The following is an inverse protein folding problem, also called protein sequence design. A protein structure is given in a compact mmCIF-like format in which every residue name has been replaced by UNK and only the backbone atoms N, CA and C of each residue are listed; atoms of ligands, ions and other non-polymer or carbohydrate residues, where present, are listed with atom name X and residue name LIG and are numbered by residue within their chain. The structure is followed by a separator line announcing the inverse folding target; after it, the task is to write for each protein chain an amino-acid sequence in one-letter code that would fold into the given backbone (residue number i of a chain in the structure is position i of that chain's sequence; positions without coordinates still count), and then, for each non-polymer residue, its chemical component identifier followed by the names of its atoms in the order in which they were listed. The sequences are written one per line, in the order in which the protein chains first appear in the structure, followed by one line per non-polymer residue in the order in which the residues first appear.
data_IF_577420136385
#
_entry.id   IF_577420136385
#
_cell.length_a   1.000
_cell.length_b   1.000
_cell.length_c   1.000
_cell.angle_alpha   90.00
_cell.angle_beta   90.00
_cell.angle_gamma   90.00
#
_symmetry.space_group_name_H-M   'P 1'
#
loop_
_entity.id
_entity.type
_entity.pdbx_description
1 polymer ?
#
# COMPACT_ATOMS: atom_id res chain seq x y z
N UNK A 1 -32.22 -18.87 -12.78
CA UNK A 1 -31.24 -18.27 -11.33
C UNK A 1 -29.93 -18.15 -11.76
N UNK A 2 -29.72 -16.98 -11.80
CA UNK A 2 -28.05 -16.93 -11.83
C UNK A 2 -27.24 -17.27 -10.42
N UNK A 3 -26.74 -18.32 -10.12
CA UNK A 3 -25.83 -18.90 -9.46
C UNK A 3 -25.37 -17.28 -8.44
N UNK A 4 -25.32 -16.85 -7.61
CA UNK A 4 -24.90 -15.72 -6.65
C UNK A 4 -23.54 -16.29 -6.34
N UNK A 5 -22.46 -15.97 -7.13
CA UNK A 5 -21.10 -16.03 -6.46
C UNK A 5 -20.99 -15.42 -5.10
N UNK A 6 -20.62 -16.35 -4.49
CA UNK A 6 -20.64 -16.64 -3.23
C UNK A 6 -18.85 -15.72 -3.20
N UNK A 7 -18.45 -15.20 -1.96
CA UNK A 7 -16.99 -14.61 -1.92
C UNK A 7 -16.28 -15.45 -1.47
N UNK A 8 -15.19 -16.38 -2.04
CA UNK A 8 -14.51 -17.34 -1.27
C UNK A 8 -13.26 -16.35 -0.98
N UNK A 9 -12.74 -16.31 0.46
CA UNK A 9 -11.21 -15.70 0.69
C UNK A 9 -9.89 -16.45 -0.13
N UNK A 10 -9.25 -15.89 -0.85
CA UNK A 10 -8.48 -16.12 -1.57
C UNK A 10 -6.96 -16.89 -1.52
N UNK A 11 -7.21 -17.40 -0.23
CA UNK A 11 -5.82 -18.03 0.76
C UNK A 11 -6.21 -19.58 1.18
N UNK A 12 -5.24 -20.24 0.78
CA UNK A 12 -4.98 -21.85 0.99
C UNK A 12 -5.21 -21.87 2.16
N UNK A 13 -3.71 -21.39 2.63
CA UNK A 13 -2.56 -21.95 4.27
C UNK A 13 -1.71 -21.06 4.63
N UNK A 14 -1.75 -21.39 6.10
CA UNK A 14 -0.20 -20.77 6.34
C UNK A 14 0.55 -21.47 6.93
N UNK A 15 1.86 -21.33 6.74
CA UNK A 15 3.07 -22.41 7.09
C UNK A 15 4.28 -21.60 7.54
N UNK A 16 5.28 -22.10 8.77
CA UNK A 16 6.05 -21.69 9.12
C UNK A 16 7.24 -22.22 8.64
N UNK A 17 8.31 -22.14 7.90
CA UNK A 17 9.33 -22.56 6.89
C UNK A 17 10.29 -21.68 7.05
N UNK A 18 11.71 -22.66 7.89
CA UNK A 18 13.00 -21.87 8.16
C UNK A 18 12.80 -20.94 8.99
N UNK A 19 11.39 -20.45 10.24
CA UNK A 19 11.67 -19.57 10.87
C UNK A 19 10.73 -18.37 10.29
N UNK A 20 10.51 -19.10 9.20
CA UNK A 20 9.67 -17.79 8.32
C UNK A 20 8.23 -17.91 8.25
N UNK A 21 6.90 -17.43 8.57
CA UNK A 21 5.81 -17.73 8.27
C UNK A 21 5.54 -17.06 7.21
N UNK A 22 5.02 -18.04 6.23
CA UNK A 22 4.31 -17.97 4.92
C UNK A 22 2.91 -18.26 4.85
N UNK A 23 2.43 -17.21 3.94
CA UNK A 23 1.00 -17.79 3.55
C UNK A 23 1.00 -17.66 2.31
N UNK A 24 0.00 -18.38 1.67
CA UNK A 24 -0.14 -18.88 0.18
C UNK A 24 -1.84 -18.77 -0.44
N UNK A 25 -1.78 -18.19 -1.46
CA UNK A 25 -3.06 -17.65 -1.95
C UNK A 25 -3.55 -18.88 -3.04
N UNK A 26 -4.71 -18.76 -3.59
CA UNK A 26 -5.04 -19.85 -4.18
C UNK A 26 -4.34 -19.78 -5.52
N UNK A 27 -4.10 -19.12 -6.25
CA UNK A 27 -2.71 -19.11 -7.26
C UNK A 27 -1.73 -19.94 -7.16
N UNK A 28 -1.42 -19.85 -5.90
CA UNK A 28 0.05 -20.52 -5.73
C UNK A 28 1.09 -19.36 -5.34
N UNK A 29 0.52 -18.19 -5.15
CA UNK A 29 1.95 -17.35 -4.81
C UNK A 29 2.26 -17.34 -3.42
N UNK A 30 3.46 -17.01 -2.94
CA UNK A 30 3.53 -17.27 -1.45
C UNK A 30 3.95 -15.73 -1.11
N UNK A 31 3.82 -15.51 0.11
CA UNK A 31 4.05 -14.34 0.71
C UNK A 31 4.21 -13.77 2.15
N UNK A 32 4.73 -12.97 2.86
CA UNK A 32 4.51 -12.99 4.24
C UNK A 32 4.39 -11.28 4.59
N UNK A 33 4.10 -10.99 5.73
CA UNK A 33 3.30 -9.91 6.27
C UNK A 33 4.65 -9.54 7.17
N UNK A 34 5.62 -7.80 7.11
CA UNK A 34 6.32 -7.52 8.00
C UNK A 34 5.41 -6.36 8.39
N UNK A 35 5.00 -6.39 9.85
CA UNK A 35 5.00 -5.02 10.40
C UNK A 35 6.19 -3.78 10.53
N UNK A 36 5.63 -3.10 10.02
CA UNK A 36 6.98 -1.76 9.96
C UNK A 36 6.46 -0.77 11.25
N UNK A 37 7.28 0.05 11.90
CA UNK A 37 7.45 1.08 12.90
C UNK A 37 7.28 2.20 11.67
N UNK A 38 6.41 3.35 11.49
CA UNK A 38 5.91 4.40 10.67
C UNK A 38 7.13 5.69 10.95
N UNK A 39 8.51 5.51 10.35
CA UNK A 39 9.69 6.41 10.80
C UNK A 39 9.37 7.73 10.46
N UNK A 40 8.29 8.21 10.23
CA UNK A 40 8.09 9.82 9.59
C UNK A 40 7.86 10.66 10.70
N UNK A 41 7.67 10.37 12.00
CA UNK A 41 7.97 10.74 13.17
C UNK A 41 9.05 11.29 13.68
N UNK A 42 10.27 10.24 13.57
CA UNK A 42 11.45 10.37 13.45
C UNK A 42 12.19 11.32 13.19
N UNK A 43 11.62 11.57 11.53
CA UNK A 43 12.22 12.30 10.08
C UNK A 43 11.70 13.66 10.45
N UNK A 44 10.82 14.03 11.10
CA UNK A 44 9.78 15.37 10.97
C UNK A 44 10.44 16.25 11.02
N UNK A 45 11.88 16.62 11.20
CA UNK A 45 12.89 17.70 11.35
C UNK A 45 14.14 17.41 10.30
N UNK A 46 14.26 16.76 9.84
CA UNK A 46 15.33 15.98 8.95
C UNK A 46 14.71 15.90 7.52
N UNK A 47 15.13 16.86 6.53
CA UNK A 47 15.24 16.20 5.50
C UNK A 47 15.98 15.17 4.81
N UNK A 48 17.20 15.16 5.03
CA UNK A 48 18.12 14.12 4.17
C UNK A 48 17.54 12.89 5.24
N UNK A 49 17.32 12.43 6.07
CA UNK A 49 17.05 11.27 6.87
C UNK A 49 15.60 10.86 6.10
N UNK A 50 14.92 11.82 5.38
CA UNK A 50 13.79 11.31 4.90
C UNK A 50 13.96 10.89 3.36
N UNK A 51 14.99 11.61 2.71
CA UNK A 51 15.35 10.81 1.47
C UNK A 51 16.12 9.33 1.69
N UNK A 52 16.93 9.67 3.01
CA UNK A 52 17.19 8.03 2.91
C UNK A 52 16.34 7.09 3.34
N UNK A 53 15.43 7.98 4.25
CA UNK A 53 14.04 6.85 4.05
C UNK A 53 13.77 6.30 2.62
N UNK A 54 13.57 7.22 2.08
CA UNK A 54 13.15 6.78 0.63
C UNK A 54 13.89 5.48 -0.45
N UNK A 55 15.46 5.91 -0.26
CA UNK A 55 16.59 5.15 -0.77
C UNK A 55 16.45 3.68 -0.15
N UNK A 56 16.06 3.15 1.37
CA UNK A 56 15.53 2.09 2.00
C UNK A 56 14.74 1.37 0.49
N UNK A 57 13.28 1.82 0.70
CA UNK A 57 12.63 1.49 -0.59
C UNK A 57 13.22 0.90 -1.54
N UNK A 58 13.88 1.92 -2.45
CA UNK A 58 14.67 2.14 -3.77
C UNK A 58 15.33 0.19 -3.70
N UNK A 59 16.37 0.34 -2.46
CA UNK A 59 17.55 -0.49 -1.71
C UNK A 59 16.49 -2.38 -2.18
N UNK A 60 15.07 -1.92 -1.12
CA UNK A 60 14.31 -3.21 -1.17
C UNK A 60 13.45 -3.82 -2.42
N UNK A 61 13.56 -2.83 -3.35
CA UNK A 61 13.07 -2.94 -4.57
C UNK A 61 14.45 -4.18 -5.64
N UNK A 62 15.81 -3.58 -5.08
CA UNK A 62 16.54 -4.18 -6.00
C UNK A 62 17.13 -4.92 -5.14
N UNK A 63 16.75 -5.59 -3.98
CA UNK A 63 17.49 -6.46 -3.30
C UNK A 63 16.10 -8.12 -3.84
N UNK A 64 14.95 -7.56 -3.72
CA UNK A 64 13.54 -8.78 -4.45
C UNK A 64 13.98 -8.75 -5.82
N UNK A 65 14.06 -7.67 -6.69
CA UNK A 65 13.89 -8.07 -8.37
C UNK A 65 12.96 -8.80 -8.57
N UNK A 66 12.92 -8.73 -9.79
CA UNK A 66 11.91 -9.51 -10.74
C UNK A 66 11.25 -10.10 -10.50
N UNK A 67 9.79 -10.53 -10.21
CA UNK A 67 8.81 -11.38 -9.91
C UNK A 67 8.60 -11.05 -8.61
N UNK A 68 8.09 -10.21 -8.07
CA UNK A 68 8.34 -10.19 -6.62
C UNK A 68 7.31 -8.60 -6.96
N UNK A 69 5.77 -8.92 -5.79
CA UNK A 69 4.83 -8.18 -5.63
C UNK A 69 5.17 -7.74 -4.31
N UNK A 70 5.19 -5.94 -3.77
CA UNK A 70 5.34 -5.58 -2.79
C UNK A 70 3.53 -4.96 -2.82
N UNK A 71 3.10 -5.06 -1.64
CA UNK A 71 2.52 -4.11 -0.78
C UNK A 71 2.28 -3.13 0.23
N UNK A 72 2.61 -2.12 0.27
CA UNK A 72 2.36 -1.39 1.32
C UNK A 72 0.91 -0.98 1.57
N UNK A 73 0.71 -1.52 3.14
CA UNK A 73 -0.68 -0.79 3.04
C UNK A 73 -0.45 -0.32 5.08
N UNK A 74 -1.20 0.79 4.39
CA UNK A 74 -1.35 2.06 5.68
C UNK A 74 -2.81 1.76 5.98
N UNK A 75 -2.73 1.32 7.65
CA UNK A 75 -4.24 0.92 8.09
C UNK A 75 -4.69 2.06 9.57
N UNK A 76 -4.97 2.97 8.75
CA UNK A 76 -5.78 4.52 9.74
C UNK A 76 -6.92 3.79 10.50
N UNK A 77 -7.08 4.24 11.14
CA UNK A 77 -8.34 3.72 12.35
C UNK A 77 -8.26 5.28 13.58
N UNK A 78 -9.85 5.42 13.78
CA UNK A 78 -10.13 6.26 14.53
C UNK A 78 -10.24 5.45 16.08
N UNK A 79 -9.81 5.94 16.81
CA UNK A 79 -9.68 5.26 18.25
C UNK A 79 -9.54 6.81 19.20
N UNK A 80 -10.12 6.59 20.79
CA UNK A 80 -10.04 7.03 21.82
C UNK A 80 -8.99 6.76 22.96
N UNK A 81 -8.45 7.86 22.88
CA UNK A 81 -7.36 7.66 24.00
C UNK A 81 -7.81 7.47 24.85
N UNK A 82 -7.19 6.43 25.50
CA UNK A 82 -7.49 5.27 26.68
C UNK A 82 -6.15 5.74 27.18
N UNK A 83 -6.15 6.24 28.73
CA UNK A 83 -4.81 6.37 29.43
C UNK A 83 -4.53 4.63 29.55
N UNK A 84 -2.82 4.77 29.91
CA UNK A 84 -2.23 3.28 30.17
C UNK A 84 -2.48 2.81 31.07
N UNK A 85 -3.02 1.65 31.83
CA UNK A 85 -3.15 1.14 33.29
C UNK A 85 -1.76 1.10 33.90
N UNK A 86 -0.51 0.61 33.57
CA UNK A 86 0.48 0.67 34.72
C UNK A 86 1.09 2.37 34.88
N UNK A 87 0.35 3.46 34.92
CA UNK A 87 0.72 4.89 35.10
C UNK A 87 1.94 4.86 36.44
N UNK A 88 2.61 5.78 36.31
CA UNK A 88 3.52 6.51 37.30
C UNK A 88 2.07 7.73 38.27
N UNK A 89 2.00 7.45 39.48
CA UNK A 89 1.26 8.18 40.11
C UNK A 89 1.63 9.78 40.41
N UNK A 90 2.24 10.20 39.71
CA UNK A 90 2.63 11.88 39.70
C UNK A 90 1.20 12.55 39.08
N UNK A 91 1.10 13.71 40.12
CA UNK A 91 0.62 14.73 39.48
C UNK A 91 -0.11 15.56 37.88
N UNK A 92 1.09 15.11 37.10
CA UNK A 92 1.52 15.96 35.89
C UNK A 92 0.93 15.04 35.48
N UNK A 93 1.23 13.79 35.41
CA UNK A 93 0.88 12.66 34.44
C UNK A 93 -0.39 12.16 34.39
N UNK A 94 -1.02 12.10 35.66
CA UNK A 94 -2.56 12.14 35.97
C UNK A 94 -3.26 13.18 34.97
N UNK A 95 -2.70 14.44 35.31
CA UNK A 95 -3.69 15.87 35.10
C UNK A 95 -3.70 15.49 33.02
N UNK A 96 -2.27 15.14 32.92
CA UNK A 96 -1.92 14.91 31.36
C UNK A 96 -3.17 14.16 30.83
N UNK A 97 -2.90 12.29 31.42
CA UNK A 97 -4.16 11.75 30.79
C UNK A 97 -5.26 12.07 31.05
N UNK A 98 -5.80 12.82 31.93
CA UNK A 98 -7.26 12.89 32.24
C UNK A 98 -7.83 14.08 31.35
N UNK A 99 -6.76 14.90 30.60
CA UNK A 99 -6.89 15.82 29.57
C UNK A 99 -7.42 15.27 28.38
N UNK A 100 -6.60 14.38 28.26
CA UNK A 100 -6.50 13.34 26.84
C UNK A 100 -7.55 12.26 26.74
N UNK A 101 -8.23 11.75 27.89
CA UNK A 101 -9.02 10.74 28.16
C UNK A 101 -10.19 11.04 27.07
N UNK A 102 -10.65 10.09 26.15
CA UNK A 102 -11.82 10.20 25.42
C UNK A 102 -11.86 10.79 24.51
N UNK A 103 -10.77 11.66 24.02
CA UNK A 103 -10.20 12.20 22.95
C UNK A 103 -10.28 11.44 21.24
N UNK A 104 -10.73 11.66 20.64
CA UNK A 104 -10.50 10.58 19.30
C UNK A 104 -9.73 11.35 18.44
N UNK A 105 -8.16 10.67 18.20
CA UNK A 105 -6.80 10.38 17.57
C UNK A 105 -7.21 9.28 15.96
N UNK A 106 -6.38 9.68 15.55
CA UNK A 106 -6.55 8.64 14.14
C UNK A 106 -4.84 7.67 14.15
N UNK A 107 -4.81 6.63 14.45
CA UNK A 107 -3.77 5.40 14.61
C UNK A 107 -3.22 4.76 13.52
N UNK A 108 -2.08 4.65 13.22
CA UNK A 108 -1.77 4.54 12.06
C UNK A 108 -0.89 3.42 12.19
N UNK A 109 -1.08 2.21 11.40
CA UNK A 109 -0.38 0.46 10.91
C UNK A 109 0.29 0.86 10.31
N UNK A 110 1.78 0.36 9.46
CA UNK A 110 1.95 0.33 8.52
C UNK A 110 2.39 -1.02 8.61
N UNK A 111 2.10 -1.95 7.11
CA UNK A 111 2.33 -3.11 6.79
C UNK A 111 2.89 -3.17 5.75
N UNK A 112 4.02 -4.28 5.46
CA UNK A 112 4.74 -4.46 4.08
C UNK A 112 4.46 -6.18 3.70
N UNK A 113 3.43 -5.99 2.53
CA UNK A 113 3.44 -7.50 2.38
C UNK A 113 4.51 -7.97 0.92
N UNK A 114 5.17 -8.72 1.13
CA UNK A 114 5.84 -9.15 0.19
C UNK A 114 5.60 -10.38 -0.56
N UNK A 115 5.21 -10.16 -1.80
CA UNK A 115 4.73 -11.73 -2.56
C UNK A 115 5.57 -12.06 -3.40
N UNK A 116 6.08 -13.46 -3.35
CA UNK A 116 6.71 -14.19 -4.52
C UNK A 116 6.34 -14.96 -5.34
N UNK A 117 5.91 -14.25 -6.62
CA UNK A 117 4.62 -14.72 -8.11
C UNK A 117 5.75 -15.95 -8.52
N UNK A 118 4.84 -17.05 -8.33
CA UNK A 118 4.73 -18.39 -9.44
C UNK A 118 4.97 -18.53 -10.43
N UNK A 119 5.94 -18.85 -11.37
CA UNK A 119 5.46 -18.72 -12.56
C UNK A 119 4.74 -19.80 -13.46
N UNK A 120 3.60 -18.94 -14.06
CA UNK A 120 2.74 -19.86 -14.47
C UNK A 120 3.00 -20.42 -15.78
N UNK A 121 3.14 -21.78 -16.14
CA UNK A 121 3.21 -22.81 -17.10
C UNK A 121 2.09 -23.28 -17.39
N UNK A 122 2.17 -23.89 -18.54
CA UNK A 122 1.21 -25.48 -18.85
C UNK A 122 1.39 -26.46 -17.78
N UNK A 123 2.45 -26.11 -17.33
CA UNK A 123 2.88 -27.43 -16.47
C UNK A 123 3.30 -26.80 -14.70
N UNK A 124 2.47 -26.24 -13.78
CA UNK A 124 2.71 -25.88 -12.67
C UNK A 124 3.91 -26.93 -12.58
N UNK A 125 5.09 -25.79 -11.64
CA UNK A 125 6.22 -26.70 -11.19
C UNK A 125 6.75 -26.09 -9.82
N UNK A 126 6.77 -26.19 -8.66
CA UNK A 126 7.30 -25.89 -7.55
C UNK A 126 8.99 -25.62 -7.54
N UNK A 127 9.27 -24.32 -8.25
CA UNK A 127 11.05 -24.52 -7.93
C UNK A 127 11.46 -24.08 -6.33
N UNK A 128 11.95 -25.04 -6.13
CA UNK A 128 12.50 -24.43 -4.69
C UNK A 128 14.06 -24.19 -4.43
N UNK A 129 14.13 -23.41 -5.25
CA UNK A 129 15.22 -22.71 -5.35
C UNK A 129 14.67 -21.37 -5.38
N UNK A 130 13.79 -20.76 -6.45
CA UNK A 130 13.32 -19.64 -5.79
C UNK A 130 13.07 -19.31 -5.10
N UNK A 131 11.95 -20.37 -4.39
CA UNK A 131 11.68 -20.35 -2.87
C UNK A 131 12.60 -20.20 -1.76
N UNK A 132 13.69 -20.76 -2.00
CA UNK A 132 15.05 -20.22 -1.10
C UNK A 132 15.61 -19.35 -1.21
N UNK A 133 15.27 -18.45 -2.55
CA UNK A 133 15.65 -17.02 -2.78
C UNK A 133 15.11 -16.60 -1.94
N UNK A 134 13.66 -16.32 -2.01
CA UNK A 134 12.51 -15.89 -1.67
C UNK A 134 13.04 -15.27 0.40
N UNK A 135 12.66 -16.49 0.83
CA UNK A 135 13.43 -16.62 2.05
C UNK A 135 14.50 -15.47 2.36
N UNK A 136 15.74 -15.89 1.70
CA UNK A 136 17.14 -15.17 1.88
C UNK A 136 16.79 -13.67 1.49
N UNK A 137 16.03 -13.61 0.75
CA UNK A 137 15.83 -12.27 0.09
C UNK A 137 15.16 -10.97 1.38
N UNK A 138 13.65 -12.30 1.95
CA UNK A 138 13.25 -11.28 3.52
C UNK A 138 13.88 -11.24 3.80
N UNK A 139 15.07 -12.02 4.42
CA UNK A 139 16.14 -11.61 5.55
C UNK A 139 16.93 -10.56 5.39
N UNK A 140 16.94 -10.46 4.05
CA UNK A 140 17.97 -9.09 3.55
C UNK A 140 17.16 -8.11 4.03
N UNK A 141 15.96 -8.00 3.69
CA UNK A 141 15.01 -6.99 3.97
C UNK A 141 14.51 -6.79 5.17
N UNK A 142 14.66 -7.71 6.15
CA UNK A 142 14.33 -6.90 7.54
C UNK A 142 16.32 -6.59 7.91
N UNK A 143 17.31 -7.36 7.58
CA UNK A 143 18.61 -6.25 7.82
C UNK A 143 18.84 -5.00 7.09
N UNK A 144 17.70 -4.61 5.89
CA UNK A 144 18.00 -3.42 5.51
C UNK A 144 17.15 -2.28 6.53
N UNK A 145 15.98 -2.88 6.77
CA UNK A 145 15.24 -1.83 8.15
C UNK A 145 15.99 -1.78 9.60
N UNK A 146 16.61 -2.98 9.76
CA UNK A 146 17.35 -3.38 11.21
C UNK A 146 18.91 -2.18 11.35
N UNK A 147 19.38 -1.68 9.92
CA UNK A 147 20.77 -1.52 9.78
C UNK A 147 19.93 0.25 9.27
N UNK A 148 18.92 0.70 9.10
CA UNK A 148 18.23 1.90 9.90
C UNK A 148 17.63 2.54 10.70
N UNK A 149 17.96 1.87 11.74
CA UNK A 149 16.83 1.81 13.05
C UNK A 149 15.92 1.67 13.06
N UNK A 150 15.05 1.16 12.03
CA UNK A 150 13.44 1.10 12.00
C UNK A 150 13.40 0.05 12.35
N UNK A 151 12.14 -0.58 13.37
CA UNK A 151 12.11 -1.45 13.70
C UNK A 151 10.99 -2.05 12.49
N UNK A 152 11.25 -3.39 12.57
CA UNK A 152 10.12 -4.11 11.40
C UNK A 152 10.07 -5.48 11.76
N UNK A 153 9.68 -6.33 12.24
CA UNK A 153 8.82 -7.23 12.52
C UNK A 153 7.74 -8.12 11.43
N UNK A 154 8.67 -9.01 11.21
CA UNK A 154 7.57 -10.47 10.84
C UNK A 154 6.39 -11.35 11.77
N UNK A 155 5.63 -10.83 10.98
CA UNK A 155 4.16 -11.43 11.64
C UNK A 155 4.10 -13.64 11.67
N UNK A 156 3.84 -13.78 12.52
CA UNK A 156 3.87 -15.22 12.99
C UNK A 156 2.54 -15.71 12.43
N UNK A 157 1.98 -16.83 12.02
CA UNK A 157 1.16 -17.86 11.87
C UNK A 157 -0.28 -17.00 12.52
N UNK A 158 -0.60 -16.98 13.69
CA UNK A 158 -1.46 -16.23 14.85
C UNK A 158 -1.57 -14.93 13.77
N UNK A 159 -0.38 -14.05 14.06
CA UNK A 159 -0.42 -12.52 13.75
C UNK A 159 -1.24 -12.51 12.01
N UNK A 160 -0.37 -13.18 11.60
CA UNK A 160 -1.21 -13.00 9.89
C UNK A 160 -2.67 -13.51 9.94
N UNK A 161 -2.78 -14.57 10.50
CA UNK A 161 -4.64 -15.37 10.16
C UNK A 161 -5.40 -14.30 10.86
N UNK A 162 -4.71 -13.51 12.17
CA UNK A 162 -5.59 -12.31 12.71
C UNK A 162 -5.79 -11.12 11.96
N UNK A 163 -4.27 -10.70 11.36
CA UNK A 163 -4.34 -9.87 10.24
C UNK A 163 -5.24 -9.73 8.86
N UNK A 164 -5.14 -11.07 8.48
CA UNK A 164 -6.09 -11.65 7.00
C UNK A 164 -6.81 -11.23 7.84
N UNK A 165 -8.04 -11.56 8.81
CA UNK A 165 -9.50 -11.24 9.33
C UNK A 165 -9.81 -10.16 9.65
N UNK A 166 -9.04 -9.49 9.76
CA UNK A 166 -9.32 -7.93 10.27
C UNK A 166 -9.10 -7.55 8.83
N UNK A 167 -8.40 -7.66 7.84
CA UNK A 167 -8.67 -6.65 6.95
C UNK A 167 -9.98 -7.41 5.89
N UNK A 168 -10.25 -8.59 5.84
CA UNK A 168 -11.36 -9.07 5.22
C UNK A 168 -12.67 -8.91 6.32
N UNK A 169 -12.88 -8.49 7.40
CA UNK A 169 -14.35 -7.81 8.42
C UNK A 169 -13.74 -6.33 8.10
N UNK A 170 -13.39 -5.44 7.43
CA UNK A 170 -12.39 -4.04 8.02
C UNK A 170 -12.14 -3.45 9.48
N UNK A 171 -11.57 -4.44 10.36
CA UNK A 171 -12.27 -4.58 11.63
C UNK A 171 -10.29 -4.05 12.42
N UNK A 172 -9.80 -3.33 12.56
CA UNK A 172 -8.91 -3.45 12.97
C UNK A 172 -8.72 -2.32 14.70
N UNK A 173 -9.78 -2.34 14.97
CA UNK A 173 -10.04 -1.60 16.38
C UNK A 173 -10.69 -2.94 17.84
N UNK A 174 -10.90 -3.86 16.62
CA UNK A 174 -10.83 -4.99 17.94
C UNK A 174 -10.05 -5.80 17.96
N UNK A 175 -10.28 -6.72 18.90
CA UNK A 175 -8.73 -8.15 19.42
C UNK A 175 -9.27 -9.25 18.77
N UNK A 176 -10.54 -9.67 18.90
CA UNK A 176 -11.51 -10.85 18.41
C UNK A 176 -12.06 -10.40 17.43
N UNK A 177 -11.95 -10.94 15.69
CA UNK A 177 -12.60 -10.83 14.30
C UNK A 177 -13.54 -11.92 14.07
N UNK A 178 -14.72 -11.84 14.31
CA UNK A 178 -15.28 -12.63 12.79
C UNK A 178 -15.64 -12.42 11.67
N UNK A 179 -15.29 -13.02 10.79
CA UNK A 179 -15.28 -12.75 9.22
C UNK A 179 -17.20 -12.77 9.16
N UNK A 180 -17.18 -11.74 8.31
CA UNK A 180 -18.80 -10.64 7.72
C UNK A 180 -18.81 -11.19 6.38
N UNK A 181 -19.71 -11.68 6.01
CA UNK A 181 -20.64 -11.33 4.92
C UNK A 181 -20.38 -10.09 4.02
N UNK A 182 -19.51 -10.38 2.44
CA UNK A 182 -19.07 -9.41 1.89
C UNK A 182 -20.30 -9.25 0.71
N UNK A 183 -20.67 -8.28 0.62
CA UNK A 183 -22.10 -7.93 -0.46
C UNK A 183 -21.47 -6.33 -1.36
N UNK A 184 -21.06 -6.60 -3.00
CA UNK A 184 -21.41 -5.90 -3.97
C UNK A 184 -22.30 -5.57 -4.39
N UNK A 185 -22.44 -4.39 -4.38
CA UNK A 185 -23.28 -3.23 -4.99
C UNK A 185 -22.84 -2.90 -6.11
N UNK A 186 -23.63 -1.82 -6.30
CA UNK A 186 -23.29 -0.93 -8.23
C UNK A 186 -22.13 0.13 -7.90
N UNK A 187 -22.33 0.70 -6.46
CA UNK A 187 -21.47 1.73 -6.36
C UNK A 187 -20.35 1.74 -4.82
N UNK A 188 -20.67 0.87 -4.50
CA UNK A 188 -19.88 -0.01 -3.23
C UNK A 188 -20.25 -1.52 -2.63
N UNK A 189 -19.48 -1.32 -1.97
CA UNK A 189 -19.40 -2.96 -0.76
C UNK A 189 -20.46 -2.37 0.73
N UNK A 190 -20.99 -4.05 1.14
CA UNK A 190 -21.32 -3.90 2.26
C UNK A 190 -20.59 -5.05 2.89
N UNK A 191 -19.36 -4.88 4.28
CA UNK A 191 -19.00 -5.54 4.98
C UNK A 191 -19.38 -5.90 6.27
N UNK A 192 -19.91 -6.99 6.99
CA UNK A 192 -21.28 -6.55 7.78
C UNK A 192 -21.98 -5.83 7.79
N UNK A 193 -22.03 -4.70 8.64
CA UNK A 193 -22.94 -3.79 9.03
C UNK A 193 -21.85 -2.18 8.07
N UNK A 194 -20.71 -2.23 7.22
CA UNK A 194 -20.22 -0.99 7.51
C UNK A 194 -20.22 -1.03 5.85
N UNK A 195 -20.54 0.18 5.16
CA UNK A 195 -20.08 0.49 4.03
C UNK A 195 -19.22 0.87 4.12
N UNK A 196 -18.34 0.87 2.88
CA UNK A 196 -17.33 0.32 2.00
C UNK A 196 -17.33 0.57 0.87
N UNK A 197 -16.21 1.65 0.14
CA UNK A 197 -15.53 1.96 -0.89
C UNK A 197 -15.02 1.89 -1.08
N UNK A 198 -13.98 1.52 -2.45
CA UNK A 198 -12.72 1.39 -3.20
C UNK A 198 -12.63 2.46 -3.71
N UNK A 199 -11.21 3.55 -3.90
CA UNK A 199 -11.63 4.87 -5.07
C UNK A 199 -9.38 4.39 -5.21
N UNK A 200 -9.71 3.93 -6.96
CA UNK A 200 -8.45 4.02 -7.37
C UNK A 200 -8.15 5.29 -7.72
N UNK A 201 -6.53 5.60 -7.94
CA UNK A 201 -5.87 6.33 -8.79
C UNK A 201 -5.63 5.87 -10.41
N UNK A 202 -6.37 6.13 -11.26
CA UNK A 202 -6.07 5.11 -12.30
C UNK A 202 -5.89 5.65 -13.31
N UNK A 203 -5.27 7.24 -13.46
CA UNK A 203 -5.15 8.22 -14.82
C UNK A 203 -3.89 8.35 -14.59
N UNK A 204 -2.79 8.19 -14.61
CA UNK A 204 -1.26 8.18 -14.50
C UNK A 204 -1.29 9.56 -15.40
N UNK A 205 -1.82 9.35 -16.33
CA UNK A 205 -1.43 9.86 -17.92
C UNK A 205 -2.23 11.64 -17.38
N UNK A 206 -3.35 11.84 -16.62
CA UNK A 206 -4.26 13.10 -16.18
C UNK A 206 -3.32 13.40 -14.67
N UNK A 207 -2.92 12.53 -14.00
CA UNK A 207 -2.05 12.89 -12.87
C UNK A 207 -0.89 13.64 -13.01
N UNK A 208 -1.09 15.09 -12.58
CA UNK A 208 0.07 15.91 -12.92
C UNK A 208 0.36 15.55 -11.28
N UNK A 209 1.53 14.53 -11.00
CA UNK A 209 2.33 14.55 -9.74
C UNK A 209 3.25 15.65 -10.06
N UNK A 210 3.08 16.64 -8.54
CA UNK A 210 3.69 17.23 -8.58
C UNK A 210 5.60 16.50 -8.97
N UNK A 211 6.74 17.15 -9.69
CA UNK A 211 8.14 16.96 -10.09
C UNK A 211 8.71 16.68 -8.94
N UNK A 212 8.18 17.45 -7.70
CA UNK A 212 8.77 17.81 -6.40
C UNK A 212 7.59 17.28 -5.37
N UNK A 213 7.67 16.16 -4.65
CA UNK A 213 6.76 15.99 -3.22
C UNK A 213 7.51 16.86 -2.60
N UNK A 214 7.48 18.08 -1.93
CA UNK A 214 7.84 18.86 -0.65
C UNK A 214 7.72 17.53 0.47
N UNK A 215 8.34 16.91 1.58
CA UNK A 215 7.78 16.40 2.27
C UNK A 215 7.71 17.40 3.99
N UNK A 216 7.44 18.62 3.48
CA UNK A 216 7.48 19.33 4.79
C UNK A 216 6.27 20.68 4.44
N UNK A 217 5.64 21.08 4.99
CA UNK A 217 4.99 22.53 4.91
C UNK A 217 5.61 23.45 5.85
N UNK A 218 5.52 24.58 5.05
CA UNK A 218 6.32 25.71 5.52
C UNK A 218 5.15 26.23 5.91
N UNK A 219 5.07 26.70 7.29
CA UNK A 219 4.05 27.48 8.12
C UNK A 219 4.29 29.01 8.27
N UNK A 220 5.49 29.34 8.67
CA UNK A 220 6.26 30.56 9.43
C UNK A 220 7.76 30.39 8.42
N UNK A 221 8.35 31.62 8.06
CA UNK A 221 9.89 31.74 7.64
C UNK A 221 10.66 30.77 9.08
N UNK A 222 11.09 29.48 8.67
CA UNK A 222 11.82 28.80 9.52
C UNK A 222 11.19 27.36 9.87
N UNK A 223 10.00 27.84 10.17
CA UNK A 223 9.09 26.20 10.58
C UNK A 223 8.70 25.61 9.11
N UNK A 224 8.74 24.57 9.48
CA UNK A 224 9.29 23.37 8.32
C UNK A 224 8.29 22.29 9.43
N UNK A 225 7.18 21.79 9.02
CA UNK A 225 6.64 20.23 9.41
C UNK A 225 6.15 19.41 8.28
N UNK A 226 6.71 18.11 8.87
CA UNK A 226 6.29 16.90 7.73
C UNK A 226 5.22 16.62 7.30
N UNK A 227 5.06 16.85 6.18
CA UNK A 227 3.60 16.61 5.67
C UNK A 227 3.79 15.64 4.35
N UNK A 228 2.74 14.39 4.75
CA UNK A 228 2.79 13.67 3.69
C UNK A 228 1.61 14.31 2.73
N UNK A 229 2.02 13.41 1.65
CA UNK A 229 0.94 14.32 0.17
C UNK A 229 -0.19 13.51 0.80
N UNK A 230 -0.69 13.03 1.42
CA UNK A 230 -1.97 11.81 1.91
C UNK A 230 -2.36 12.06 3.73
N UNK A 231 -1.63 12.70 3.86
CA UNK A 231 -2.03 13.80 5.45
C UNK A 231 -3.22 14.00 5.74
N UNK A 232 -4.17 14.57 4.82
CA UNK A 232 -5.28 15.02 4.78
C UNK A 232 -6.38 13.41 4.93
N UNK A 233 -5.76 12.32 4.99
CA UNK A 233 -6.81 11.24 5.30
C UNK A 233 -7.02 11.37 6.88
N UNK A 234 -5.98 11.22 7.48
CA UNK A 234 -6.02 12.01 8.84
C UNK A 234 -7.26 12.26 9.63
N UNK A 235 -7.65 13.44 8.68
CA UNK A 235 -9.14 14.37 9.32
C UNK A 235 -9.80 14.17 8.11
N UNK A 236 -10.25 12.83 7.51
CA UNK A 236 -11.14 12.16 7.07
C UNK A 236 -12.46 12.61 7.81
N UNK A 237 -13.95 12.67 7.58
CA UNK A 237 -15.21 12.64 8.67
C UNK A 237 -15.72 11.60 8.38
N UNK A 238 -16.33 11.02 9.24
CA UNK A 238 -17.60 10.16 9.54
C UNK A 238 -17.14 8.53 8.85
N UNK A 239 -15.57 8.57 8.99
CA UNK A 239 -15.08 7.35 9.15
C UNK A 239 -14.35 6.56 10.18
N UNK A 240 -14.97 5.04 10.10
CA UNK A 240 -13.70 4.52 11.19
C UNK A 240 -12.54 3.96 10.70
N UNK A 241 -12.67 3.94 9.15
CA UNK A 241 -11.10 2.78 9.04
C UNK A 241 -10.57 3.58 7.48
N UNK A 242 -9.67 3.41 7.46
CA UNK A 242 -9.24 4.02 5.63
C UNK A 242 -8.03 3.08 5.67
N UNK A 243 -7.76 2.40 4.61
CA UNK A 243 -7.02 1.74 4.06
C UNK A 243 -6.55 2.32 3.18
N UNK A 244 -4.69 2.63 2.90
CA UNK A 244 -4.11 3.36 1.59
C UNK A 244 -2.96 2.28 1.29
N UNK A 245 -3.60 1.28 0.32
CA UNK A 245 -2.82 -0.02 -0.27
C UNK A 245 -2.10 0.79 -1.72
N UNK A 246 -0.44 0.69 -0.95
CA UNK A 246 -0.18 0.70 -2.43
C UNK A 246 0.86 -0.57 -3.43
N UNK A 247 0.21 -0.75 -4.02
CA UNK A 247 0.72 -1.99 -4.57
C UNK A 247 2.46 -1.47 -5.88
N UNK A 248 3.18 -2.47 -5.53
CA UNK A 248 4.59 -2.35 -7.10
C UNK A 248 4.64 -3.77 -7.39
N UNK A 249 4.45 -3.42 -8.10
CA UNK A 249 5.10 -4.60 -9.18
C UNK A 249 6.23 -4.86 -9.91
N UNK A 250 7.04 -5.90 -9.67
CA UNK A 250 8.42 -5.39 -10.58
C UNK A 250 8.45 -6.69 -11.44
N UNK A 251 8.46 -5.93 -12.67
CA UNK A 251 8.45 -6.78 -14.28
C UNK A 251 10.14 -7.06 -14.55
N UNK A 252 9.68 -8.12 -15.53
CA UNK A 252 11.08 -8.04 -16.14
C UNK A 252 11.71 -6.70 -17.00
N UNK A 253 12.97 -6.28 -16.37
CA UNK A 253 13.07 -5.38 -16.66
C UNK A 253 14.24 -5.23 -18.02
N UNK A 254 14.57 -6.09 -18.36
CA UNK A 254 14.57 -6.63 -19.92
C UNK A 254 13.14 -5.99 -21.02
N UNK A 255 12.84 -7.15 -20.63
CA UNK A 255 11.25 -6.81 -21.39
C UNK A 255 10.82 -5.33 -21.62
N UNK A 256 10.27 -4.61 -20.33
CA UNK A 256 10.13 -3.55 -20.26
C UNK A 256 10.97 -2.35 -21.06
N UNK A 257 11.88 -2.48 -20.59
CA UNK A 257 13.45 -1.62 -21.73
C UNK A 257 12.59 -1.92 -22.89
N UNK A 258 12.78 -2.80 -23.31
CA UNK A 258 12.63 -3.58 -25.06
C UNK A 258 10.98 -2.62 -25.39
N UNK A 259 9.69 -2.54 -24.62
CA UNK A 259 8.53 -2.31 -24.78
C UNK A 259 9.11 -0.90 -24.70
N UNK A 260 9.61 0.11 -24.16
CA UNK A 260 9.91 1.50 -24.46
C UNK A 260 10.64 1.84 -25.51
N UNK A 261 11.84 1.24 -26.15
CA UNK A 261 12.30 0.77 -27.28
C UNK A 261 11.50 0.61 -28.29
N UNK A 262 10.82 -0.29 -28.13
CA UNK A 262 9.63 -0.10 -29.31
C UNK A 262 8.56 0.95 -29.43
N UNK A 263 8.19 1.83 -28.13
CA UNK A 263 7.31 2.69 -28.06
C UNK A 263 8.28 3.92 -28.76
N UNK A 264 9.24 4.30 -28.71
CA UNK A 264 10.30 4.91 -29.00
C UNK A 264 10.31 5.11 -30.61
N UNK A 265 10.44 4.51 -31.37
CA UNK A 265 10.84 3.92 -32.61
C UNK A 265 9.15 4.07 -33.08
N UNK A 266 7.79 3.86 -32.68
CA UNK A 266 6.60 4.45 -33.05
C UNK A 266 6.34 5.72 -33.41
N UNK A 267 6.90 6.11 -31.98
CA UNK A 267 6.69 8.12 -32.01
C UNK A 267 7.66 8.57 -32.83
N UNK A 268 8.94 8.73 -33.06
CA UNK A 268 10.07 8.56 -34.12
C UNK A 268 9.15 8.78 -35.55
N UNK A 269 8.24 7.41 -35.73
CA UNK A 269 7.86 7.34 -37.01
C UNK A 269 6.94 8.36 -37.41
N UNK A 270 6.12 8.84 -36.82
CA UNK A 270 5.11 10.16 -36.51
C UNK A 270 5.77 10.75 -36.23
N UNK A 271 5.98 12.11 -37.26
CA UNK A 271 6.27 13.42 -36.68
C UNK A 271 5.24 14.64 -36.62
N UNK A 272 5.29 14.51 -35.14
CA UNK A 272 4.51 15.27 -34.46
C UNK A 272 4.53 15.84 -33.09
N UNK A 273 4.48 17.20 -32.78
CA UNK A 273 5.25 17.70 -31.56
C UNK A 273 5.32 17.15 -30.24
N UNK A 274 4.10 16.21 -30.31
CA UNK A 274 3.24 15.53 -28.82
C UNK A 274 4.34 13.68 -29.09
N UNK A 275 4.44 13.84 -30.49
CA UNK A 275 5.47 12.47 -30.52
C UNK A 275 6.92 12.80 -30.23
N UNK A 276 7.23 13.82 -30.51
CA UNK A 276 8.24 14.18 -29.93
C UNK A 276 8.69 14.57 -28.87
N UNK A 277 8.03 15.42 -27.87
CA UNK A 277 8.08 15.02 -26.45
C UNK A 277 7.59 13.61 -25.70
N UNK A 278 7.30 12.27 -26.42
CA UNK A 278 7.31 11.04 -25.61
C UNK A 278 8.63 10.64 -26.22
N UNK A 279 9.32 11.03 -27.41
CA UNK A 279 10.34 10.40 -27.28
C UNK A 279 10.94 11.17 -26.33
N UNK A 280 11.15 12.45 -26.14
CA UNK A 280 12.19 12.81 -25.09
C UNK A 280 11.91 11.94 -23.86
N UNK A 281 10.92 11.99 -23.12
CA UNK A 281 10.59 11.41 -22.10
C UNK A 281 10.98 10.11 -22.32
N UNK A 282 11.13 9.24 -23.11
CA UNK A 282 11.35 7.96 -22.89
C UNK A 282 13.19 7.95 -23.05
N UNK A 283 13.87 8.49 -23.97
CA UNK A 283 15.17 9.16 -23.71
C UNK A 283 15.63 9.45 -22.49
N UNK A 284 15.06 10.00 -21.94
CA UNK A 284 14.87 10.59 -20.41
C UNK A 284 15.47 9.47 -19.40
N UNK A 285 14.18 8.60 -19.56
CA UNK A 285 13.92 7.34 -18.16
C UNK A 285 15.49 6.73 -19.07
N UNK A 286 15.36 6.33 -20.23
CA UNK A 286 16.46 5.40 -20.16
C UNK A 286 17.78 5.85 -20.23
N UNK A 287 17.82 7.17 -20.42
CA UNK A 287 19.05 7.72 -19.41
C UNK A 287 19.68 7.26 -17.69
N UNK A 288 18.63 7.46 -17.08
CA UNK A 288 18.17 7.42 -15.83
C UNK A 288 18.56 6.10 -15.21
N UNK A 289 17.39 5.30 -15.79
CA UNK A 289 17.85 3.75 -16.29
C UNK A 289 19.39 3.48 -15.76
N UNK A 290 19.96 4.25 -17.20
CA UNK A 290 21.25 3.56 -17.37
C UNK A 290 22.80 4.32 -16.43
N UNK A 291 22.21 5.45 -16.17
CA UNK A 291 23.32 6.23 -15.26
C UNK A 291 23.27 6.25 -13.53
N UNK A 292 21.89 5.80 -13.45
CA UNK A 292 21.76 5.83 -11.58
C UNK A 292 20.99 4.38 -11.10
N UNK A 293 21.24 3.42 -12.31
CA UNK A 293 20.62 2.37 -11.81
C UNK A 293 18.92 1.78 -11.67
N UNK A 294 18.14 3.42 -12.07
CA UNK A 294 17.00 2.42 -11.92
C UNK A 294 16.04 1.65 -12.26
N UNK A 295 15.03 1.38 -11.61
CA UNK A 295 14.22 0.37 -12.19
C UNK A 295 12.76 0.69 -12.51
N UNK A 296 12.04 -0.03 -13.51
CA UNK A 296 11.17 0.41 -14.19
C UNK A 296 9.94 -0.95 -12.92
N UNK A 297 9.23 -0.14 -11.87
CA UNK A 297 8.24 -0.73 -12.11
C UNK A 297 6.45 -0.47 -12.66
N UNK A 298 5.41 -1.24 -12.33
CA UNK A 298 4.37 -1.20 -12.13
C UNK A 298 3.66 -0.26 -10.84
N UNK A 299 3.41 0.51 -10.52
CA UNK A 299 2.42 1.05 -9.37
C UNK A 299 0.88 1.19 -9.22
N UNK A 300 0.31 0.42 -8.40
CA UNK A 300 -1.32 0.50 -8.44
C UNK A 300 -1.36 0.94 -6.90
N UNK A 301 -2.36 2.18 -6.55
CA UNK A 301 -3.19 2.89 -5.63
C UNK A 301 -4.40 2.95 -5.54
N UNK A 302 -4.54 2.41 -4.22
CA UNK A 302 -6.25 2.40 -3.84
C UNK A 302 -6.28 2.60 -2.08
N UNK A 303 -7.66 3.46 -2.17
CA UNK A 303 -7.70 4.03 -0.94
C UNK A 303 -8.85 3.34 -0.68
N UNK A 304 -9.04 2.49 0.72
CA UNK A 304 -10.31 2.06 0.53
C UNK A 304 -10.99 2.77 1.84
N UNK A 305 -12.23 3.18 2.07
CA UNK A 305 -12.86 3.97 3.06
C UNK A 305 -14.10 3.39 3.66
N UNK A 306 -14.34 2.90 4.85
CA UNK A 306 -15.10 2.32 5.46
C UNK A 306 -16.01 2.97 6.79
N UNK A 307 -16.81 2.58 7.10
CA UNK A 307 -17.66 3.65 7.99
C UNK A 307 -19.09 2.96 8.52
N UNK A 308 -19.56 2.71 8.93
CA UNK A 308 -21.34 2.39 9.72
C UNK A 308 -22.30 3.04 8.85
N UNK A 309 -22.03 4.60 8.61
CA UNK A 309 -23.43 5.32 8.36
C UNK A 309 -22.89 5.77 6.97
N UNK A 310 -23.62 6.66 6.27
CA UNK A 310 -23.28 7.34 5.31
C UNK A 310 -21.99 8.09 5.02
N UNK A 311 -21.04 7.22 3.98
CA UNK A 311 -19.94 7.85 3.46
C UNK A 311 -19.66 8.96 2.30
N UNK A 312 -20.64 8.97 2.26
CA UNK A 312 -20.87 10.12 1.15
C UNK A 312 -20.13 10.94 1.25
N UNK A 313 -19.93 12.00 2.76
CA UNK A 313 -19.13 12.90 2.50
C UNK A 313 -17.52 12.83 3.03
N UNK A 314 -17.34 11.56 3.20
CA UNK A 314 -15.91 11.06 3.26
C UNK A 314 -15.29 10.66 2.28
N UNK A 315 -16.21 10.16 1.09
CA UNK A 315 -15.92 10.53 -0.40
C UNK A 315 -15.64 11.49 -0.97
N UNK A 316 -16.53 12.81 -0.60
CA UNK A 316 -16.38 13.94 -1.14
C UNK A 316 -14.72 14.52 -0.79
N UNK A 317 -14.89 14.52 0.44
CA UNK A 317 -13.63 15.05 1.31
C UNK A 317 -12.18 14.41 0.59
N UNK A 318 -12.56 13.40 0.31
CA UNK A 318 -10.81 12.53 0.05
C UNK A 318 -11.38 13.59 -1.53
N UNK A 319 -11.71 12.94 -2.46
CA UNK A 319 -11.93 13.29 -3.86
C UNK A 319 -11.55 14.40 -4.98
N UNK A 320 -12.20 16.10 -3.31
CA UNK A 320 -11.91 16.95 -2.67
C UNK A 320 -9.76 17.13 -2.48
N UNK A 321 -9.75 16.32 -2.07
CA UNK A 321 -8.12 16.55 -1.06
C UNK A 321 -7.20 16.43 -2.21
N UNK A 322 -7.49 15.19 -2.93
CA UNK A 322 -6.78 14.75 -4.01
C UNK A 322 -6.67 15.58 -5.19
N UNK A 323 -7.73 15.93 -5.60
CA UNK A 323 -8.10 17.41 -6.93
C UNK A 323 -7.50 18.25 -6.29
N UNK A 324 -7.29 18.87 -4.86
CA UNK A 324 -6.32 19.84 -4.71
C UNK A 324 -4.92 19.48 -4.73
N UNK A 325 -4.54 18.00 -4.58
CA UNK A 325 -3.07 17.51 -5.25
C UNK A 325 -2.85 17.59 -6.40
N UNK A 326 -3.87 17.74 -7.54
CA UNK A 326 -3.90 17.91 -8.76
C UNK A 326 -3.88 16.04 -9.61
N UNK A 327 -4.63 15.38 -8.48
CA UNK A 327 -4.81 13.61 -9.12
C UNK A 327 -6.10 13.78 -9.04
N UNK A 328 -6.68 13.49 -9.82
CA UNK A 328 -7.49 12.84 -10.68
C UNK A 328 -8.36 11.45 -10.35
N UNK A 329 -9.67 11.54 -9.29
CA UNK A 329 -10.18 9.97 -8.96
C UNK A 329 -11.12 9.41 -9.97
N UNK A 330 -10.95 8.01 -10.02
CA UNK A 330 -11.93 7.44 -10.83
C UNK A 330 -12.67 6.47 -9.75
N UNK A 331 -14.16 6.97 -9.51
CA UNK A 331 -15.01 6.36 -8.89
C UNK A 331 -15.50 5.26 -9.69
N UNK A 332 -15.09 4.07 -9.49
CA UNK A 332 -15.26 2.66 -10.17
C UNK A 332 -16.76 2.28 -9.61
N UNK A 333 -17.21 2.26 -9.92
CA UNK A 333 -18.90 2.06 -9.96
C UNK A 333 -19.40 0.13 -9.74
N UNK A 334 -18.67 -0.46 -10.42
CA UNK A 334 -18.94 -1.53 -11.41
C UNK A 334 -17.81 -2.78 -10.56
N UNK A 335 -16.50 -2.29 -9.99
CA UNK A 335 -15.75 -3.49 -9.94
C UNK A 335 -15.16 -3.16 -8.19
N UNK A 336 -16.05 -2.42 -7.63
CA UNK A 336 -15.39 -2.40 -6.07
C UNK A 336 -15.16 -3.80 -5.48
N UNK A 337 -15.80 -4.87 -5.88
CA UNK A 337 -15.24 -6.07 -5.43
C UNK A 337 -13.88 -6.82 -5.59
N UNK A 338 -13.49 -6.54 -6.71
CA UNK A 338 -11.97 -6.50 -7.76
C UNK A 338 -11.09 -5.75 -7.08
N UNK A 339 -11.43 -4.61 -7.35
CA UNK A 339 -10.67 -3.25 -6.35
C UNK A 339 -9.91 -4.09 -4.64
N UNK A 340 -11.43 -4.08 -4.07
CA UNK A 340 -11.09 -4.59 -2.67
C UNK A 340 -10.44 -5.96 -3.00
N UNK A 341 -10.17 -7.26 -3.73
CA UNK A 341 -9.82 -8.27 -3.66
C UNK A 341 -8.20 -7.83 -4.22
N UNK A 342 -7.60 -6.99 -4.90
CA UNK A 342 -6.58 -6.35 -5.43
C UNK A 342 -6.20 -6.37 -4.42
N UNK A 343 -6.43 -5.47 -3.07
CA UNK A 343 -6.22 -4.81 -1.99
C UNK A 343 -5.96 -5.59 -0.63
N UNK A 344 -6.68 -6.91 -0.93
CA UNK A 344 -6.35 -8.47 0.26
C UNK A 344 -4.96 -8.42 0.17
N UNK A 345 -4.11 -9.00 1.33
CA UNK A 345 -2.57 -8.90 1.42
C UNK A 345 -2.55 -10.45 0.33
N UNK A 346 -1.34 -9.97 -0.19
CA UNK A 346 -0.62 -10.93 -0.92
C UNK A 346 -1.71 -11.70 -2.40
N UNK A 347 -2.75 -10.89 -2.62
CA UNK A 347 -3.42 -11.27 -3.58
C UNK A 347 -4.01 -9.78 -4.41
N UNK A 348 -2.36 -9.10 -4.74
CA UNK A 348 -2.55 -8.57 -5.81
C UNK A 348 -2.76 -8.83 -7.23
N UNK A 349 -3.83 -9.40 -7.90
CA UNK A 349 -4.10 -9.42 -9.23
C UNK A 349 -4.57 -8.27 -10.04
N UNK A 350 -4.60 -9.07 -11.73
CA UNK A 350 -5.57 -7.52 -12.39
C UNK A 350 -4.91 -6.40 -12.46
N UNK A 351 -3.97 -5.58 -12.26
CA UNK A 351 -3.26 -4.64 -12.01
C UNK A 351 -3.42 -3.82 -12.93
N UNK A 352 -2.62 -5.08 -14.13
CA UNK A 352 -3.13 -4.03 -15.23
C UNK A 352 -4.58 -3.39 -16.43
N UNK A 353 -5.11 -4.31 -15.91
CA UNK A 353 -6.47 -3.13 -15.84
C UNK A 353 -6.94 -2.24 -15.48
N UNK A 354 -5.94 -2.00 -14.68
CA UNK A 354 -6.25 -0.49 -13.94
C UNK A 354 -5.41 0.48 -14.21
N UNK A 355 -3.98 0.00 -15.12
CA UNK A 355 -3.09 1.05 -15.17
C UNK A 355 -3.33 1.63 -16.23
#
# INVERSE_FOLDING_TARGET
MKKKSEFEAPYIGIETIDNTPIFYNRRGDYSVIIKCENPIIQYSADMDAYYDFHHLFTNILKVLGTGYTIQKQDILCKKSFLPPQNRKNDYLSNRYFEHFKGRIYTDISTYLVITGEVERSKFFSFDPRRFDTFIRNITKVLGLFANRGIRAKLLNENEIEIYIKRFLSINFNQQTVSLKNIKAREENLIIGEKNVQCISLVDIDEVNFPSIIKPYKEVNIGLRFPVDLLSFLHDTPSIDTIIYNQVINIPDQRNEANKLEGKKKKHKGMPDPANDLCVEDIERVQSDIAREGQMLVYAHYNIILAGLDDISKAINYVETSLFDCGIIINKQCFNQLELFECALPGNAINLNSYD
#
